data_IF_133621809796
#
_entry.id   IF_133621809796
#
_cell.length_a   1.000
_cell.length_b   1.000
_cell.length_c   1.000
_cell.angle_alpha   90.00
_cell.angle_beta   90.00
_cell.angle_gamma   90.00
#
_symmetry.space_group_name_H-M   'P 1'
#
loop_
_entity.id
_entity.type
_entity.pdbx_description
1 polymer ?
#
# COMPACT_ATOMS: atom_id res chain seq x y z
N UNK A 1 6.58 -10.74 -38.61
CA UNK A 1 6.54 -10.72 -37.12
C UNK A 1 8.03 -9.80 -36.64
N UNK A 2 7.68 -8.49 -36.01
CA UNK A 2 8.89 -7.60 -35.81
C UNK A 2 9.45 -8.41 -34.32
N UNK A 3 9.43 -9.34 -33.72
CA UNK A 3 9.66 -9.15 -32.62
C UNK A 3 9.12 -8.47 -31.19
N UNK A 4 8.26 -7.50 -31.48
CA UNK A 4 7.51 -6.51 -30.42
C UNK A 4 7.00 -7.60 -29.29
N UNK A 5 6.41 -7.31 -28.43
CA UNK A 5 5.82 -7.67 -27.34
C UNK A 5 5.05 -6.83 -26.44
N UNK A 6 3.36 -6.85 -26.35
CA UNK A 6 2.21 -6.36 -25.98
C UNK A 6 1.84 -7.29 -24.78
N UNK A 7 2.04 -6.39 -23.60
CA UNK A 7 1.14 -7.14 -22.10
C UNK A 7 -0.22 -6.26 -22.30
N UNK A 8 -1.61 -7.69 -21.96
CA UNK A 8 -2.84 -7.30 -21.81
C UNK A 8 -3.22 -7.72 -20.48
N UNK A 9 -4.46 -7.15 -19.80
CA UNK A 9 -5.01 -7.73 -18.45
C UNK A 9 -5.18 -9.28 -18.98
N UNK A 10 -4.90 -9.85 -18.29
CA UNK A 10 -5.12 -11.52 -18.50
C UNK A 10 -5.88 -12.07 -17.42
N UNK A 11 -5.85 -11.93 -16.06
CA UNK A 11 -6.96 -12.21 -14.98
C UNK A 11 -7.31 -10.68 -13.72
N UNK A 12 -8.84 -10.92 -13.62
CA UNK A 12 -8.68 -9.49 -13.06
C UNK A 12 -8.27 -9.97 -11.30
N UNK A 13 -9.06 -8.85 -10.31
CA UNK A 13 -8.55 -9.15 -9.39
C UNK A 13 -9.18 -9.04 -8.19
N UNK A 14 -9.36 -10.14 -7.79
CA UNK A 14 -10.84 -10.10 -6.26
C UNK A 14 -10.31 -10.19 -5.11
N UNK A 15 -11.38 -9.95 -3.55
CA UNK A 15 -10.57 -10.15 -2.78
C UNK A 15 -11.07 -11.37 -2.37
N UNK A 16 -10.67 -12.76 -2.14
CA UNK A 16 -11.98 -13.92 -1.82
C UNK A 16 -12.34 -13.77 -1.05
N UNK A 17 -12.36 -13.23 0.33
CA UNK A 17 -13.86 -13.26 1.21
C UNK A 17 -14.64 -12.05 1.03
N UNK A 18 -14.67 -11.37 0.45
CA UNK A 18 -15.81 -10.37 -0.16
C UNK A 18 -16.11 -10.32 -1.51
N UNK A 19 -15.35 -11.21 -2.23
CA UNK A 19 -15.58 -11.07 -4.24
C UNK A 19 -15.53 -9.83 -4.68
N UNK A 20 -15.18 -8.70 -3.84
CA UNK A 20 -15.10 -7.48 -4.80
C UNK A 20 -13.82 -7.33 -5.34
N UNK A 21 -14.07 -6.60 -6.42
CA UNK A 21 -13.07 -6.16 -7.39
C UNK A 21 -12.25 -5.03 -7.11
N UNK A 22 -10.90 -5.30 -7.24
CA UNK A 22 -9.93 -4.48 -6.62
C UNK A 22 -9.11 -3.81 -8.03
N UNK A 23 -9.88 -3.89 -9.34
CA UNK A 23 -9.41 -3.06 -10.12
C UNK A 23 -10.19 -1.39 -10.31
N UNK A 24 -9.33 -0.51 -10.15
CA UNK A 24 -9.44 1.20 -10.06
C UNK A 24 -9.94 1.31 -8.55
N UNK A 25 -9.64 0.30 -7.56
CA UNK A 25 -9.64 0.46 -6.22
C UNK A 25 -8.52 0.47 -5.16
N UNK A 26 -7.77 1.65 -4.77
CA UNK A 26 -6.56 1.62 -4.01
C UNK A 26 -6.89 0.85 -2.75
N UNK A 27 -5.88 0.11 -2.61
CA UNK A 27 -6.25 -0.06 -0.50
C UNK A 27 -5.88 1.02 -0.05
N UNK A 28 -7.13 1.22 0.76
CA UNK A 28 -7.16 2.45 1.69
C UNK A 28 -6.84 2.34 3.07
N UNK A 29 -5.61 3.02 3.08
CA UNK A 29 -5.09 2.95 4.82
C UNK A 29 -6.14 3.29 5.81
N UNK A 30 -5.82 1.90 6.95
CA UNK A 30 -6.51 2.85 8.45
C UNK A 30 -5.83 4.16 8.79
N UNK A 31 -4.80 4.10 8.91
CA UNK A 31 -3.69 5.32 9.00
C UNK A 31 -3.41 6.18 7.69
N UNK A 32 -3.99 7.50 7.58
CA UNK A 32 -3.27 8.05 6.52
C UNK A 32 -2.00 9.00 7.35
N UNK A 33 -0.74 8.84 6.39
CA UNK A 33 0.26 9.12 7.05
C UNK A 33 1.03 10.01 5.66
N UNK A 34 0.81 11.52 5.96
CA UNK A 34 1.49 12.11 4.65
C UNK A 34 3.16 12.10 4.65
N UNK A 35 3.51 11.85 3.23
CA UNK A 35 5.00 11.64 2.89
C UNK A 35 5.55 13.44 3.07
N UNK A 36 6.03 13.91 4.70
CA UNK A 36 6.56 15.28 3.90
C UNK A 36 7.79 15.40 3.15
N UNK A 37 7.88 15.83 2.13
CA UNK A 37 8.91 16.05 0.78
C UNK A 37 10.58 15.67 1.83
N UNK A 38 10.47 16.41 3.25
CA UNK A 38 11.95 16.66 3.63
C UNK A 38 12.42 15.19 4.55
N UNK A 39 11.16 14.95 5.03
CA UNK A 39 11.21 13.32 6.04
C UNK A 39 12.45 12.74 5.19
N UNK A 40 12.98 12.21 3.93
CA UNK A 40 13.71 11.47 3.17
C UNK A 40 15.51 12.36 3.68
N UNK A 41 15.27 13.48 3.52
CA UNK A 41 16.88 14.57 3.96
C UNK A 41 16.83 14.17 5.49
N UNK A 42 15.66 14.51 6.75
CA UNK A 42 15.79 14.29 7.50
C UNK A 42 16.25 13.08 8.65
N UNK A 43 16.21 11.77 7.52
CA UNK A 43 16.46 10.21 7.87
C UNK A 43 15.02 10.15 8.68
N UNK A 44 13.93 10.50 8.40
CA UNK A 44 12.72 10.51 9.36
C UNK A 44 12.27 9.47 8.12
N UNK A 45 11.48 8.52 8.97
CA UNK A 45 10.10 7.55 8.28
C UNK A 45 9.06 8.07 9.52
N UNK A 46 8.10 8.56 8.79
CA UNK A 46 6.68 8.53 9.53
C UNK A 46 5.41 7.61 9.31
N UNK A 47 5.79 6.88 8.13
CA UNK A 47 5.16 5.55 8.26
C UNK A 47 5.54 4.52 9.25
N UNK A 48 6.86 4.18 9.31
CA UNK A 48 7.29 3.20 10.45
C UNK A 48 7.05 3.92 11.51
N UNK A 49 7.19 4.79 11.69
CA UNK A 49 7.20 5.10 12.89
C UNK A 49 5.86 5.25 13.75
N UNK A 50 4.61 5.71 12.85
CA UNK A 50 3.11 5.33 13.20
C UNK A 50 2.72 3.61 13.40
N UNK A 51 3.66 2.87 12.19
CA UNK A 51 3.46 1.29 12.32
C UNK A 51 3.47 0.82 13.61
N UNK A 52 4.99 1.25 14.02
CA UNK A 52 5.29 0.57 15.38
C UNK A 52 5.27 1.23 16.70
N UNK A 53 4.03 2.48 16.72
CA UNK A 53 3.30 3.10 17.94
C UNK A 53 2.03 1.73 17.66
N UNK A 54 1.12 2.06 16.81
CA UNK A 54 -0.20 1.23 16.43
C UNK A 54 0.67 -0.21 17.09
N UNK A 55 1.58 -1.32 16.32
CA UNK A 55 1.50 -2.49 17.19
C UNK A 55 2.07 -2.64 18.63
N UNK A 56 2.91 -1.32 19.14
CA UNK A 56 3.25 -1.45 20.56
C UNK A 56 1.46 -1.47 21.49
N UNK A 57 0.97 -0.63 21.01
CA UNK A 57 -0.32 -0.50 21.42
C UNK A 57 -1.30 -1.44 21.39
N UNK A 58 -1.52 -2.48 20.19
CA UNK A 58 -2.23 -3.79 19.83
C UNK A 58 -1.86 -4.55 21.07
N UNK A 59 -0.47 -4.82 21.07
CA UNK A 59 0.00 -5.40 22.20
C UNK A 59 0.13 -4.98 23.75
N UNK A 60 -0.44 -3.92 24.11
CA UNK A 60 -0.66 -3.72 25.51
C UNK A 60 0.28 -3.28 25.99
N UNK A 61 1.66 -2.42 25.85
CA UNK A 61 2.47 -2.20 26.60
C UNK A 61 2.06 -0.21 26.39
#
# INVERSE_FOLDING_TARGET
MDGSFVRVPFRAWYVKATEENMEWGPAVPDYIIENAPEAKANNEDQQLKKAVEVLLSEMGN
#
